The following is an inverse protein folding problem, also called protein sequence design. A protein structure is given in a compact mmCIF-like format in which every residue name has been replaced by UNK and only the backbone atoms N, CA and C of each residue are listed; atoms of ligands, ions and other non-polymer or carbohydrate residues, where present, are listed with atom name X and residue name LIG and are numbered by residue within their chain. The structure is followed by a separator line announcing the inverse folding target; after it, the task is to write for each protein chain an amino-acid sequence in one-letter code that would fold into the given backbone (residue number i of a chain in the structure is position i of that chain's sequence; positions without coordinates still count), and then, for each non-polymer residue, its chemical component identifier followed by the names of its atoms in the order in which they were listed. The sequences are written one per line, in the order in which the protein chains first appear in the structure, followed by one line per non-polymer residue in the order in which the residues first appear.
data_IF_713990229796
#
_entry.id   IF_713990229796
#
_cell.length_a   1.000
_cell.length_b   1.000
_cell.length_c   1.000
_cell.angle_alpha   90.00
_cell.angle_beta   90.00
_cell.angle_gamma   90.00
#
_symmetry.space_group_name_H-M   'P 1'
#
loop_
_entity.id
_entity.type
_entity.pdbx_description
1 polymer ?
#
# COMPACT_ATOMS: atom_id res chain seq x y z
N UNK A 1 -0.25 16.13 -1.18
CA UNK A 1 -0.91 16.35 -2.59
C UNK A 1 -0.71 15.30 -3.55
N UNK A 2 -1.20 14.53 -3.86
CA UNK A 2 -1.31 13.04 -4.49
C UNK A 2 -0.44 12.61 -5.66
N UNK A 3 0.52 11.71 -5.32
CA UNK A 3 2.09 10.91 -6.05
C UNK A 3 1.14 10.56 -6.97
N UNK A 4 0.88 11.13 -8.10
CA UNK A 4 -0.07 10.06 -9.18
C UNK A 4 0.76 9.39 -9.75
N UNK A 5 2.36 9.41 -10.07
CA UNK A 5 3.11 8.39 -10.08
C UNK A 5 2.65 6.90 -9.12
N UNK A 6 3.29 7.52 -7.97
CA UNK A 6 2.75 5.92 -7.44
C UNK A 6 1.44 5.56 -7.09
N UNK A 7 0.39 6.44 -7.50
CA UNK A 7 -0.69 5.08 -7.94
C UNK A 7 -0.73 4.72 -8.83
N UNK A 8 -0.58 4.97 -10.24
CA UNK A 8 -0.34 4.28 -11.31
C UNK A 8 0.66 2.84 -11.34
N UNK A 9 1.60 3.50 -10.87
CA UNK A 9 2.51 2.27 -10.60
C UNK A 9 2.31 0.85 -9.60
N UNK A 10 1.13 1.63 -8.15
CA UNK A 10 0.90 0.33 -7.85
C UNK A 10 -0.41 -0.01 -8.57
N UNK A 11 -1.05 0.26 -8.88
CA UNK A 11 -2.34 -0.11 -9.83
C UNK A 11 -1.71 -1.42 -10.79
N UNK A 12 -0.64 -0.86 -11.60
CA UNK A 12 0.00 -1.78 -12.66
C UNK A 12 0.29 -2.68 -11.65
N UNK A 13 0.94 -3.33 -10.69
CA UNK A 13 1.18 -4.03 -9.64
C UNK A 13 0.63 -4.76 -9.54
N UNK A 14 -1.14 -4.28 -9.06
CA UNK A 14 -2.21 -4.95 -8.70
C UNK A 14 -2.57 -5.92 -10.52
N UNK A 15 -2.81 -5.45 -11.12
CA UNK A 15 -2.93 -5.70 -12.55
C UNK A 15 -1.94 -6.83 -13.10
N UNK A 16 -1.27 -6.74 -12.31
CA UNK A 16 0.05 -7.55 -13.00
C UNK A 16 -0.20 -9.17 -12.24
N UNK A 17 0.06 -8.96 -10.69
CA UNK A 17 -0.38 -9.76 -10.22
C UNK A 17 -1.78 -10.55 -9.56
N UNK A 18 -2.41 -9.81 -9.94
CA UNK A 18 -4.18 -10.09 -9.35
C UNK A 18 -4.34 -10.53 -10.90
N UNK A 19 -4.53 -9.82 -12.09
CA UNK A 19 -5.04 -10.67 -13.44
C UNK A 19 -6.56 -9.62 -13.64
N UNK A 20 -6.15 -8.67 -12.79
CA UNK A 20 -7.89 -7.39 -12.72
C UNK A 20 -7.64 -6.46 -13.48
N UNK A 21 -8.82 -6.09 -14.44
CA UNK A 21 -8.81 -5.37 -15.07
C UNK A 21 -7.96 -3.43 -14.20
N UNK A 22 -7.78 -2.52 -15.36
CA UNK A 22 -7.57 -1.29 -14.70
C UNK A 22 -7.71 -0.83 -13.97
N UNK A 23 -9.33 -0.51 -13.92
CA UNK A 23 -10.22 -0.13 -13.01
C UNK A 23 -10.37 -0.09 -11.74
N UNK A 24 -10.46 -1.58 -11.53
CA UNK A 24 -9.70 -2.33 -10.57
C UNK A 24 -8.45 -2.35 -9.92
N UNK A 25 -7.41 -2.47 -10.33
CA UNK A 25 -6.46 -2.27 -9.79
C UNK A 25 -5.94 -0.47 -9.46
N UNK A 26 -6.64 0.58 -10.44
CA UNK A 26 -6.88 1.71 -9.54
C UNK A 26 -7.34 2.02 -8.66
N UNK A 27 -8.69 1.28 -8.06
CA UNK A 27 -9.54 1.28 -6.59
C UNK A 27 -8.57 0.74 -5.61
N UNK A 28 -8.02 -0.61 -5.75
CA UNK A 28 -6.85 -0.89 -5.03
C UNK A 28 -5.74 -0.10 -4.43
N UNK A 29 -5.60 0.10 -5.52
CA UNK A 29 -3.98 1.57 -5.45
C UNK A 29 -4.47 2.73 -4.67
N UNK A 30 -6.03 2.90 -5.08
CA UNK A 30 -6.23 4.24 -4.21
C UNK A 30 -6.25 4.15 -2.92
N UNK A 31 -7.13 2.54 -2.27
CA UNK A 31 -6.51 2.01 -0.90
C UNK A 31 -5.38 1.71 -0.46
N UNK A 32 -4.38 1.32 -1.20
CA UNK A 32 -2.86 1.69 -0.68
C UNK A 32 -2.91 3.08 -0.11
N UNK A 33 -3.29 4.10 -0.94
CA UNK A 33 -2.68 5.59 -0.41
C UNK A 33 -2.99 5.85 0.19
N UNK A 34 -4.97 5.85 0.61
CA UNK A 34 -5.62 6.06 1.46
C UNK A 34 -5.26 5.29 3.20
N UNK A 35 -4.30 4.58 2.71
CA UNK A 35 -3.84 3.78 3.85
C UNK A 35 -2.72 4.45 4.85
N UNK A 36 -1.53 4.50 3.62
CA UNK A 36 -0.54 5.46 3.58
C UNK A 36 -0.52 6.76 4.57
N UNK A 37 -2.03 7.69 3.91
CA UNK A 37 -2.04 8.83 4.31
C UNK A 37 -2.56 8.25 5.97
N UNK A 38 -3.40 7.40 6.36
CA UNK A 38 -3.84 7.33 7.76
C UNK A 38 -2.95 7.21 8.50
N UNK A 39 -1.62 6.95 8.16
CA UNK A 39 -0.48 5.83 8.82
C UNK A 39 0.43 7.24 9.09
N UNK A 40 0.97 8.22 8.18
CA UNK A 40 1.28 8.82 8.35
C UNK A 40 0.65 10.16 9.02
N UNK A 41 -0.62 10.50 9.08
CA UNK A 41 -0.77 11.10 10.06
C UNK A 41 -1.58 10.91 11.07
N UNK A 42 -1.00 9.23 11.87
CA UNK A 42 -1.35 9.05 13.25
C UNK A 42 -0.27 8.88 13.81
N UNK A 43 0.84 8.78 12.72
CA UNK A 43 2.47 8.45 13.59
C UNK A 43 3.08 9.49 13.28
N UNK A 44 2.40 11.30 12.78
CA UNK A 44 3.36 12.00 12.52
C UNK A 44 4.64 11.79 11.81
N UNK A 45 4.45 11.03 10.23
CA UNK A 45 5.49 10.54 9.48
C UNK A 45 5.64 11.90 8.15
N UNK A 46 6.60 12.29 8.10
CA UNK A 46 6.97 13.66 7.11
C UNK A 46 6.56 12.44 5.92
N UNK A 47 6.20 13.40 5.06
CA UNK A 47 6.29 12.98 3.10
C UNK A 47 7.84 12.43 2.93
N UNK A 48 8.43 12.66 3.50
CA UNK A 48 10.11 12.39 2.80
C UNK A 48 10.32 10.84 3.02
N UNK A 49 9.72 10.51 3.93
CA UNK A 49 9.76 8.45 4.57
C UNK A 49 9.10 8.02 3.23
N UNK A 50 9.64 7.32 2.92
CA UNK A 50 9.03 6.39 1.83
C UNK A 50 8.05 5.10 2.54
N UNK A 51 7.11 4.73 1.50
CA UNK A 51 6.27 3.58 1.88
C UNK A 51 6.27 2.74 1.01
N UNK A 52 6.76 1.93 1.00
CA UNK A 52 6.90 0.32 0.47
C UNK A 52 5.75 -0.46 0.45
N UNK A 53 5.09 -1.05 -0.61
CA UNK A 53 3.40 -2.06 -0.89
C UNK A 53 4.27 -3.39 -1.67
N UNK A 54 3.82 -4.29 -0.63
CA UNK A 54 4.24 -5.88 -1.07
C UNK A 54 3.30 -5.95 -1.37
N UNK A 55 2.51 -6.58 -2.68
CA UNK A 55 1.12 -6.97 -2.81
C UNK A 55 1.50 -9.12 -2.64
N UNK A 56 0.30 -9.66 -2.20
CA UNK A 56 0.16 -11.21 -1.80
C UNK A 56 -1.47 -11.08 -1.80
N UNK A 57 -1.28 -12.57 -2.24
CA UNK A 57 -1.68 -13.64 -2.20
C UNK A 57 -2.34 -14.99 -2.47
N UNK A 58 -3.57 -15.35 -1.19
CA UNK A 58 -3.50 -17.07 -0.92
C UNK A 58 -4.84 -16.84 -0.09
N UNK A 59 -5.06 -17.91 0.13
CA UNK A 59 -6.42 -18.45 0.93
C UNK A 59 -7.50 -18.04 0.53
N UNK A 60 -7.69 -17.58 -0.69
CA UNK A 60 -8.86 -16.79 -1.44
C UNK A 60 -8.72 -15.05 -1.24
N UNK A 61 -7.79 -15.00 -0.40
CA UNK A 61 -7.71 -13.22 0.30
C UNK A 61 -6.77 -12.48 -0.95
N UNK A 62 -6.72 -11.63 -1.42
CA UNK A 62 -5.74 -10.10 -1.88
C UNK A 62 -5.45 -9.37 -1.08
N UNK A 63 -4.20 -9.15 -0.78
CA UNK A 63 -3.34 -8.09 0.19
C UNK A 63 -2.44 -7.41 -0.01
N UNK A 64 -2.25 -5.85 1.08
CA UNK A 64 -1.12 -5.38 0.46
C UNK A 64 -0.33 -4.74 1.34
N UNK A 65 0.62 -5.57 1.77
CA UNK A 65 1.45 -5.56 3.39
C UNK A 65 2.14 -4.24 3.06
N UNK A 66 2.80 -3.38 4.16
CA UNK A 66 3.16 -1.97 4.06
C UNK A 66 3.97 -2.02 4.88
N UNK A 67 5.37 -1.25 4.95
CA UNK A 67 6.79 -1.06 5.31
C UNK A 67 6.82 0.42 5.06
N UNK A 68 7.70 1.13 6.34
CA UNK A 68 8.03 2.85 5.93
C UNK A 68 9.13 2.49 6.64
N UNK A 69 10.27 3.52 6.30
CA UNK A 69 11.60 3.51 6.71
C UNK A 69 11.34 4.93 7.72
N UNK A 70 9.85 5.73 8.11
CA UNK A 70 9.41 6.39 9.14
C UNK A 70 9.29 5.56 10.00
N UNK A 71 9.39 4.30 10.30
CA UNK A 71 9.16 3.66 11.64
C UNK A 71 10.47 2.47 12.17
N UNK A 72 10.29 2.37 13.43
CA UNK A 72 10.92 1.65 14.11
C UNK A 72 10.75 -0.24 13.38
N UNK A 73 11.92 -0.83 13.10
CA UNK A 73 11.34 -2.00 12.90
C UNK A 73 10.41 -3.19 13.41
N UNK A 74 10.36 -2.82 14.67
CA UNK A 74 9.20 -3.15 15.70
C UNK A 74 7.96 -2.99 15.39
N UNK A 75 7.58 -1.80 14.67
CA UNK A 75 6.88 -1.44 14.25
C UNK A 75 6.22 -1.75 12.64
N UNK A 76 7.12 -1.93 11.83
CA UNK A 76 6.85 -2.18 10.42
C UNK A 76 7.19 -3.37 10.25
N UNK A 77 7.49 -4.67 11.80
CA UNK A 77 6.92 -6.24 11.99
C UNK A 77 5.55 -6.50 12.39
N UNK A 78 4.74 -5.59 12.76
CA UNK A 78 3.17 -5.95 13.24
C UNK A 78 2.67 -6.61 12.02
N UNK A 79 1.73 -7.84 12.48
CA UNK A 79 1.18 -8.63 10.97
C UNK A 79 0.26 -8.15 10.29
N UNK A 80 -0.70 -6.61 11.36
CA UNK A 80 -1.77 -6.07 10.93
C UNK A 80 -1.33 -4.84 9.83
N UNK A 81 0.08 -4.90 9.58
CA UNK A 81 0.04 -3.82 8.31
C UNK A 81 0.01 -4.33 7.21
N UNK A 82 -1.02 -3.98 7.19
CA UNK A 82 -1.60 -4.52 5.19
C UNK A 82 -3.24 -3.60 4.90
N UNK A 83 -3.35 -3.47 3.59
CA UNK A 83 -4.59 -3.32 3.01
C UNK A 83 -5.03 -4.68 2.08
N UNK A 84 -6.11 -5.14 2.86
CA UNK A 84 -7.64 -5.79 2.23
C UNK A 84 -7.90 -5.78 1.11
N UNK A 85 -7.83 -6.21 -0.16
CA UNK A 85 -8.87 -5.41 -1.18
C UNK A 85 -10.37 -6.36 -1.58
#
# INVERSE_FOLDING_TARGET
MLNRSKLFKIAWQCVRKFKVNISTGLKMAWACIKREASVRNYYDIDNTYNFEFKLWSGYGKRRAYYTTNGMSKYWNSKRNNFVEF
#
